data_IF_399683570557
#
_entry.id   IF_399683570557
#
_cell.length_a   1.000
_cell.length_b   1.000
_cell.length_c   1.000
_cell.angle_alpha   90.00
_cell.angle_beta   90.00
_cell.angle_gamma   90.00
#
_symmetry.space_group_name_H-M   'P 1'
#
loop_
_entity.id
_entity.type
_entity.pdbx_description
1 polymer ?
#
# COMPACT_ATOMS: atom_id res chain seq x y z
N UNK A 1 -6.19 -23.70 21.65
CA UNK A 1 -7.06 -23.54 20.33
C UNK A 1 -6.38 -22.61 19.68
N UNK A 2 -5.23 -22.29 18.41
CA UNK A 2 -5.33 -21.23 17.78
C UNK A 2 -6.74 -20.56 17.17
N UNK A 3 -6.77 -19.15 17.95
CA UNK A 3 -8.21 -18.63 17.83
C UNK A 3 -7.77 -17.82 16.03
N UNK A 4 -8.79 -18.89 15.78
CA UNK A 4 -8.89 -18.41 14.14
C UNK A 4 -9.43 -16.92 14.24
N UNK A 5 -9.30 -15.88 13.20
CA UNK A 5 -9.51 -14.66 13.00
C UNK A 5 -11.20 -14.53 12.74
N UNK A 6 -11.86 -14.10 13.58
CA UNK A 6 -13.42 -13.85 13.45
C UNK A 6 -13.41 -13.24 12.07
N UNK A 7 -14.74 -13.84 11.53
CA UNK A 7 -15.36 -13.18 10.13
C UNK A 7 -14.99 -11.91 10.11
N UNK A 8 -15.25 -10.93 11.39
CA UNK A 8 -15.35 -9.72 11.74
C UNK A 8 -14.33 -8.90 11.20
N UNK A 9 -13.14 -9.52 12.21
CA UNK A 9 -11.30 -8.93 12.26
C UNK A 9 -10.73 -9.07 10.98
N UNK A 10 -11.02 -9.92 10.26
CA UNK A 10 -11.04 -10.76 8.88
C UNK A 10 -11.41 -8.79 7.65
N UNK A 11 -13.16 -8.89 7.69
CA UNK A 11 -13.59 -7.89 7.32
C UNK A 11 -12.40 -6.01 7.86
N UNK A 12 -12.04 -6.41 8.93
CA UNK A 12 -11.71 -4.93 9.53
C UNK A 12 -9.93 -4.85 8.37
N UNK A 13 -9.89 -5.72 8.89
CA UNK A 13 -8.57 -6.10 7.90
C UNK A 13 -8.25 -5.78 6.95
N UNK A 14 -9.58 -6.39 6.52
CA UNK A 14 -9.54 -5.88 4.35
C UNK A 14 -9.80 -3.99 4.17
N UNK A 15 -10.48 -3.75 4.91
CA UNK A 15 -10.86 -2.17 5.22
C UNK A 15 -9.38 -1.60 5.44
N UNK A 16 -8.57 -1.98 6.70
CA UNK A 16 -7.58 -1.40 6.92
C UNK A 16 -6.31 -1.54 5.74
N UNK A 17 -6.28 -2.79 4.64
CA UNK A 17 -5.32 -2.61 3.55
C UNK A 17 -5.75 -1.89 2.78
N UNK A 18 -7.28 -1.56 2.32
CA UNK A 18 -7.53 -1.46 0.96
C UNK A 18 -7.50 0.86 1.65
N UNK A 19 -7.54 0.80 2.77
CA UNK A 19 -7.51 2.27 3.19
C UNK A 19 -5.81 2.66 2.95
N UNK A 20 -5.06 1.92 3.86
CA UNK A 20 -3.30 1.84 3.46
C UNK A 20 -3.01 1.78 1.81
N UNK A 21 -3.65 1.25 1.44
CA UNK A 21 -3.47 1.60 -0.21
C UNK A 21 -3.44 2.75 -1.20
N UNK A 22 -5.59 3.15 -0.66
CA UNK A 22 -5.90 4.40 -1.27
C UNK A 22 -5.16 5.54 -0.60
N UNK A 23 -4.03 5.62 0.63
CA UNK A 23 -3.19 7.00 1.36
C UNK A 23 -2.17 6.74 0.38
N UNK A 24 -1.56 5.14 -0.13
CA UNK A 24 -0.54 5.29 -0.41
C UNK A 24 -0.29 6.03 -2.14
N UNK A 25 -1.51 5.70 -2.66
CA UNK A 25 -1.48 6.22 -3.85
C UNK A 25 -1.97 7.54 -4.13
N UNK A 26 -2.77 8.21 -2.94
CA UNK A 26 -2.95 9.72 -2.92
C UNK A 26 -1.21 10.23 -2.88
N UNK A 27 -0.40 9.69 -1.50
CA UNK A 27 0.68 10.31 -1.81
C UNK A 27 2.08 10.16 -3.08
N UNK A 28 2.09 8.96 -3.49
CA UNK A 28 2.69 8.50 -4.51
C UNK A 28 2.23 9.79 -5.79
N UNK A 29 0.80 10.39 -5.62
CA UNK A 29 0.37 10.90 -6.44
C UNK A 29 0.83 12.74 -6.23
N UNK A 30 1.05 12.58 -5.21
CA UNK A 30 1.38 14.02 -4.71
C UNK A 30 2.85 14.31 -4.91
N UNK A 31 3.59 13.11 -4.97
CA UNK A 31 5.30 12.78 -5.09
C UNK A 31 5.43 12.71 -6.32
N UNK A 32 4.42 12.03 -7.56
CA UNK A 32 4.60 12.48 -8.52
C UNK A 32 4.43 13.91 -9.45
N UNK A 33 3.54 14.92 -8.23
CA UNK A 33 3.20 16.07 -9.28
C UNK A 33 4.03 17.09 -8.50
N UNK A 34 4.44 16.85 -7.49
CA UNK A 34 5.71 17.34 -6.76
C UNK A 34 6.83 16.60 -6.09
N UNK A 35 7.76 16.30 -7.01
CA UNK A 35 8.88 15.94 -6.77
C UNK A 35 9.66 16.42 -5.23
N UNK A 36 9.42 16.12 -4.47
CA UNK A 36 10.09 16.93 -3.15
C UNK A 36 10.50 15.66 -2.27
N UNK A 37 11.41 15.85 -1.28
CA UNK A 37 12.00 14.69 -0.68
C UNK A 37 11.05 14.65 0.49
N UNK A 38 10.48 15.30 0.61
CA UNK A 38 9.76 15.11 1.43
C UNK A 38 8.32 14.45 1.36
N UNK A 39 7.79 14.54 0.00
CA UNK A 39 7.00 13.74 -0.42
C UNK A 39 7.50 12.36 -1.01
N UNK A 40 8.48 11.86 -1.68
CA UNK A 40 8.80 10.54 -1.53
C UNK A 40 8.97 10.24 -0.59
N UNK A 41 9.37 10.83 0.74
CA UNK A 41 9.30 10.00 2.15
C UNK A 41 8.16 9.90 2.48
N UNK A 42 7.40 10.26 2.23
CA UNK A 42 6.20 10.41 2.86
C UNK A 42 5.36 9.26 1.54
N UNK A 43 5.41 9.31 0.67
CA UNK A 43 4.92 7.85 -0.23
C UNK A 43 5.88 6.25 -0.04
N UNK A 44 7.16 6.79 0.19
CA UNK A 44 7.70 5.33 0.30
C UNK A 44 6.66 4.80 2.21
N UNK A 45 6.96 6.07 2.98
CA UNK A 45 5.80 5.41 4.61
C UNK A 45 4.74 4.68 3.94
N UNK A 46 4.26 5.64 3.22
CA UNK A 46 2.71 4.84 3.05
C UNK A 46 2.74 3.81 1.98
N UNK A 47 3.60 3.48 1.10
CA UNK A 47 3.67 1.99 0.42
C UNK A 47 3.96 0.94 1.39
N UNK A 48 5.00 1.33 2.55
CA UNK A 48 5.46 0.29 3.11
C UNK A 48 4.22 -0.14 4.31
N UNK A 49 3.52 1.09 4.80
CA UNK A 49 1.92 0.80 5.58
C UNK A 49 1.36 0.02 4.35
N UNK A 50 1.14 0.08 3.66
CA UNK A 50 0.28 -0.72 2.64
C UNK A 50 0.53 -2.06 2.93
N UNK A 51 1.88 -2.31 2.21
CA UNK A 51 2.39 -3.67 2.35
C UNK A 51 2.31 -4.74 3.42
N UNK A 52 2.40 -3.52 4.48
CA UNK A 52 2.07 -4.21 6.24
C UNK A 52 0.46 -4.85 6.32
N UNK A 53 -0.26 -4.11 5.70
CA UNK A 53 -1.11 -4.18 6.39
C UNK A 53 -1.90 -5.46 5.01
N UNK A 54 -1.91 -5.38 4.19
CA UNK A 54 -2.35 -6.61 2.64
C UNK A 54 -1.55 -7.65 3.60
N UNK A 55 -0.29 -7.61 3.80
CA UNK A 55 0.59 -8.73 4.23
C UNK A 55 0.14 -9.30 6.08
N UNK A 56 -0.95 -8.69 6.41
CA UNK A 56 -1.75 -9.16 7.52
C UNK A 56 -2.54 -9.78 7.39
N UNK A 57 -3.56 -10.31 6.15
CA UNK A 57 -4.47 -10.80 6.09
C UNK A 57 -4.04 -12.13 5.49
N UNK A 58 -4.20 -12.94 6.60
CA UNK A 58 -3.92 -14.46 6.32
C UNK A 58 -5.26 -15.34 5.71
N UNK A 59 -6.87 -14.45 6.33
CA UNK A 59 -7.90 -15.31 5.66
C UNK A 59 -7.87 -15.71 4.32
N UNK A 60 -7.74 -16.85 4.03
CA UNK A 60 -7.95 -17.66 2.61
C UNK A 60 -9.48 -17.49 2.04
N UNK A 61 -10.68 -16.64 2.82
CA UNK A 61 -11.65 -16.38 2.44
C UNK A 61 -11.62 -15.66 1.63
N UNK A 62 -10.79 -14.86 2.07
CA UNK A 62 -10.27 -13.25 1.17
C UNK A 62 -9.86 -13.37 0.21
N UNK A 63 -8.93 -13.99 -0.11
CA UNK A 63 -8.12 -13.91 -1.31
C UNK A 63 -9.03 -13.79 -2.62
N UNK A 64 -9.49 -13.58 -3.16
CA UNK A 64 -10.15 -12.99 -4.63
C UNK A 64 -10.12 -11.14 -3.78
N UNK A 65 -10.64 -10.84 -2.88
CA UNK A 65 -10.56 -9.54 -2.80
C UNK A 65 -9.01 -9.10 -2.27
N UNK A 66 -8.13 -9.56 -1.76
CA UNK A 66 -6.84 -9.60 -1.10
C UNK A 66 -5.99 -9.13 -2.43
N UNK A 67 -6.19 -10.31 -3.52
CA UNK A 67 -5.26 -10.11 -4.85
C UNK A 67 -5.53 -8.50 -5.46
N UNK A 68 -6.86 -8.46 -5.69
CA UNK A 68 -7.56 -7.27 -5.76
C UNK A 68 -6.74 -5.99 -5.14
N UNK A 69 -6.72 -5.54 -4.00
CA UNK A 69 -6.06 -4.55 -3.26
C UNK A 69 -4.13 -5.31 -3.65
N UNK A 70 -3.94 -6.56 -3.57
CA UNK A 70 -2.21 -6.92 -4.23
C UNK A 70 -2.08 -5.87 -5.91
N UNK A 71 -3.00 -6.08 -6.56
CA UNK A 71 -2.48 -5.60 -7.41
C UNK A 71 -3.05 -4.11 -7.64
N UNK A 72 -3.71 -3.72 -7.09
CA UNK A 72 -3.83 -2.43 -6.89
C UNK A 72 -2.61 -1.81 -6.10
N UNK A 73 -2.22 -2.21 -5.18
CA UNK A 73 -0.67 -1.93 -4.74
C UNK A 73 0.83 -2.33 -5.56
N UNK A 74 0.67 -2.95 -6.28
CA UNK A 74 1.24 -3.38 -7.21
C UNK A 74 1.36 -2.20 -8.49
N UNK A 75 0.54 -1.53 -8.54
CA UNK A 75 0.37 -0.75 -9.62
C UNK A 75 0.63 0.85 -9.00
N UNK A 76 0.42 0.85 -7.86
CA UNK A 76 1.11 1.97 -6.95
C UNK A 76 2.33 2.00 -6.80
N UNK A 77 3.03 1.05 -6.58
CA UNK A 77 4.17 0.86 -6.29
C UNK A 77 5.31 0.93 -7.75
N UNK A 78 4.61 0.68 -9.15
CA UNK A 78 5.05 0.89 -9.96
C UNK A 78 5.28 2.60 -10.40
N UNK A 79 4.41 2.99 -10.07
CA UNK A 79 3.82 4.59 -10.51
C UNK A 79 5.10 5.12 -9.28
N UNK A 80 5.31 4.27 -8.15
CA UNK A 80 6.67 5.27 -7.00
C UNK A 80 7.95 4.92 -7.53
N UNK A 81 8.28 3.65 -8.26
CA UNK A 81 9.55 3.93 -8.97
C UNK A 81 9.64 4.67 -9.54
N UNK A 82 8.49 5.32 -10.83
CA UNK A 82 8.59 6.30 -11.57
C UNK A 82 9.20 7.56 -10.76
N UNK A 83 8.65 7.91 -9.88
CA UNK A 83 9.02 9.13 -8.98
C UNK A 83 10.51 9.24 -8.38
N UNK A 84 10.80 7.72 -7.86
CA UNK A 84 11.92 7.79 -7.56
C UNK A 84 13.07 7.70 -8.68
N UNK A 85 12.77 7.39 -10.36
CA UNK A 85 13.80 7.86 -11.34
C UNK A 85 13.58 9.35 -11.73
N UNK A 86 12.58 10.00 -11.26
CA UNK A 86 12.31 11.20 -11.74
C UNK A 86 13.22 12.24 -10.73
N UNK A 87 13.40 11.78 -9.76
CA UNK A 87 14.73 12.13 -8.71
C UNK A 87 15.57 12.04 -9.73
N UNK A 88 16.28 13.27 -10.15
CA UNK A 88 17.42 13.24 -10.24
C UNK A 88 18.54 12.92 -8.82
N UNK A 89 19.10 11.61 -9.33
CA UNK A 89 20.33 11.47 -7.89
C UNK A 89 21.87 12.47 -8.38
N UNK A 90 21.24 13.60 -7.62
CA UNK A 90 22.51 14.72 -8.14
C UNK A 90 23.40 14.31 -6.64
N UNK A 91 24.29 13.33 -6.85
CA UNK A 91 25.37 12.83 -5.81
C UNK A 91 25.96 13.65 -5.30
#
# INVERSE_FOLDING_TARGET
MPDEPTSMQAQSNLGEAQDSVHKARRAVHQALSNTTETAVLQAENALLKAQNAVSAIADRRMQPAVEEIRNELASVQDQFNQVRFQRPTNG
#
